data_IF_816849480049
#
_entry.id   IF_816849480049
#
_cell.length_a   1.000
_cell.length_b   1.000
_cell.length_c   1.000
_cell.angle_alpha   90.00
_cell.angle_beta   90.00
_cell.angle_gamma   90.00
#
_symmetry.space_group_name_H-M   'P 1'
#
loop_
_entity.id
_entity.type
_entity.pdbx_description
1 polymer ?
#
# COMPACT_ATOMS: atom_id res chain seq x y z
N UNK A 1 -4.46 -14.38 4.68
CA UNK A 1 -3.58 -14.17 3.30
C UNK A 1 -2.44 -13.50 3.34
N UNK A 2 -1.33 -14.01 2.70
CA UNK A 2 0.03 -13.58 2.96
C UNK A 2 0.45 -11.99 2.38
N UNK A 3 1.09 -10.92 3.23
CA UNK A 3 1.26 -9.53 2.76
C UNK A 3 2.05 -9.57 1.05
N UNK A 4 3.03 -10.73 0.92
CA UNK A 4 3.91 -10.72 -0.21
C UNK A 4 2.91 -11.09 -1.12
N UNK A 5 1.81 -12.04 -0.99
CA UNK A 5 0.78 -12.24 -1.91
C UNK A 5 -0.13 -10.80 -2.41
N UNK A 6 -0.61 -10.38 -1.18
CA UNK A 6 -1.41 -9.14 -1.32
C UNK A 6 -0.27 -7.98 -2.20
N UNK A 7 0.72 -7.79 -1.80
CA UNK A 7 1.48 -6.86 -2.61
C UNK A 7 1.78 -6.76 -3.84
N UNK A 8 2.16 -8.39 -4.28
CA UNK A 8 2.01 -8.67 -5.41
C UNK A 8 0.58 -8.05 -6.62
N UNK A 9 -0.12 -8.95 -5.68
CA UNK A 9 -1.36 -8.79 -6.58
C UNK A 9 -1.95 -6.68 -6.71
N UNK A 10 -1.50 -6.07 -5.91
CA UNK A 10 -1.82 -4.70 -5.80
C UNK A 10 -0.52 -3.90 -7.15
N UNK A 11 0.61 -4.67 -6.62
CA UNK A 11 1.58 -4.01 -7.93
C UNK A 11 1.37 -4.32 -9.53
N UNK A 12 0.52 -5.39 -9.57
CA UNK A 12 -0.32 -5.93 -11.21
C UNK A 12 -0.98 -5.03 -11.26
N UNK A 13 -1.93 -4.68 -10.32
CA UNK A 13 -3.04 -4.15 -10.97
C UNK A 13 -2.67 -2.77 -11.17
N UNK A 14 -1.97 -1.91 -10.33
CA UNK A 14 -1.20 -0.60 -10.34
C UNK A 14 -0.14 -0.46 -11.98
N UNK A 15 0.78 -1.33 -12.00
CA UNK A 15 0.98 -1.83 -13.50
C UNK A 15 0.47 -1.61 -14.86
N UNK A 16 -1.11 -1.83 -14.76
CA UNK A 16 -2.11 -2.03 -15.24
C UNK A 16 -2.46 -1.17 -15.59
N UNK A 17 -2.61 0.03 -14.99
CA UNK A 17 -3.28 1.18 -14.35
C UNK A 17 -4.88 1.01 -13.99
N UNK A 18 -4.95 -0.11 -13.46
CA UNK A 18 -5.99 -0.73 -12.94
C UNK A 18 -6.18 0.06 -11.37
N UNK A 19 -5.76 1.37 -10.88
CA UNK A 19 -5.80 1.48 -9.70
C UNK A 19 -6.98 1.44 -8.93
N UNK A 20 -8.54 1.72 -8.93
CA UNK A 20 -9.85 1.21 -8.62
C UNK A 20 -9.21 -0.36 -7.79
N UNK A 21 -9.09 -1.41 -8.53
CA UNK A 21 -8.76 -2.79 -8.53
C UNK A 21 -7.30 -2.94 -7.03
N UNK A 22 -6.90 -2.07 -7.20
CA UNK A 22 -5.27 -2.35 -6.45
C UNK A 22 -5.53 -1.47 -5.12
N UNK A 23 -7.00 -0.83 -5.26
CA UNK A 23 -7.30 -0.03 -3.63
C UNK A 23 -8.45 -1.18 -3.35
N UNK A 24 -9.20 -2.07 -3.91
CA UNK A 24 -10.03 -2.97 -3.54
C UNK A 24 -9.29 -4.00 -2.62
N UNK A 25 -7.99 -4.54 -3.80
CA UNK A 25 -7.34 -5.46 -2.78
C UNK A 25 -6.66 -4.97 -1.63
N UNK A 26 -6.41 -3.75 -1.64
CA UNK A 26 -5.49 -2.94 -0.56
C UNK A 26 -6.61 -3.24 0.52
N UNK A 27 -7.75 -3.06 0.39
CA UNK A 27 -8.85 -2.46 1.78
C UNK A 27 -9.02 -4.01 1.88
N UNK A 28 -9.50 -4.55 1.06
CA UNK A 28 -9.67 -6.29 1.55
C UNK A 28 -8.99 -7.43 2.49
N UNK A 29 -7.55 -6.21 2.59
CA UNK A 29 -6.39 -6.96 3.25
C UNK A 29 -6.65 -7.27 4.86
N UNK A 30 -6.58 -8.46 5.30
CA UNK A 30 -7.29 -8.88 6.47
C UNK A 30 -5.72 -7.91 7.24
N UNK A 31 -4.92 -7.85 6.92
CA UNK A 31 -3.40 -7.46 7.30
C UNK A 31 -2.36 -6.87 6.45
N UNK A 32 -2.43 -5.25 6.74
CA UNK A 32 -1.59 -4.72 5.62
C UNK A 32 -0.29 -4.00 6.67
N UNK A 33 0.46 -5.14 6.03
CA UNK A 33 1.54 -4.93 6.13
C UNK A 33 2.62 -3.68 5.70
N UNK A 34 3.65 -2.72 6.13
CA UNK A 34 3.99 -1.66 5.52
C UNK A 34 4.36 -1.66 3.61
N UNK A 35 5.04 -2.94 3.11
CA UNK A 35 5.11 -3.26 2.05
C UNK A 35 3.75 -3.04 1.29
N UNK A 36 2.70 -3.66 2.13
CA UNK A 36 1.37 -3.14 1.01
C UNK A 36 0.97 -1.81 1.22
N UNK A 37 1.06 -0.78 2.16
CA UNK A 37 0.67 0.41 2.40
C UNK A 37 2.11 1.55 1.21
N UNK A 38 2.89 1.22 1.00
CA UNK A 38 4.13 1.67 0.09
C UNK A 38 3.95 1.03 -1.19
N UNK A 39 3.40 -0.15 -1.45
CA UNK A 39 3.36 -0.51 -3.12
C UNK A 39 2.29 -0.08 -3.49
N UNK A 40 0.81 0.60 -2.47
CA UNK A 40 -0.35 1.13 -3.17
C UNK A 40 0.17 2.78 -3.09
N UNK A 41 0.45 3.49 -2.32
CA UNK A 41 0.99 4.69 -2.46
C UNK A 41 1.83 5.16 -3.85
N UNK A 42 2.73 3.87 -3.92
CA UNK A 42 3.52 4.38 -5.23
C UNK A 42 3.03 3.91 -6.14
N UNK A 43 1.93 3.29 -6.13
CA UNK A 43 1.39 2.83 -7.47
C UNK A 43 -0.10 3.97 -8.19
N UNK A 44 -0.58 4.56 -6.95
CA UNK A 44 -0.93 5.93 -6.63
C UNK A 44 -0.54 6.93 -7.36
N UNK A 45 0.85 6.93 -7.09
CA UNK A 45 1.13 8.56 -7.28
C UNK A 45 1.86 8.18 -8.78
N UNK A 46 2.82 6.72 -9.13
CA UNK A 46 3.09 6.76 -10.35
C UNK A 46 1.74 6.86 -11.81
N UNK A 47 0.36 6.42 -11.17
CA UNK A 47 -0.60 6.67 -12.23
C UNK A 47 -1.32 8.09 -12.21
N UNK A 48 -0.58 8.83 -11.35
CA UNK A 48 -1.06 10.38 -11.11
C UNK A 48 -2.40 10.47 -10.30
N UNK A 49 -2.65 9.07 -9.80
CA UNK A 49 -3.74 9.65 -8.28
C UNK A 49 -3.32 10.21 -6.86
N UNK A 50 -2.69 11.24 -7.16
CA UNK A 50 -1.47 12.10 -6.11
C UNK A 50 -2.58 12.20 -4.70
N UNK A 51 -3.85 12.56 -4.95
CA UNK A 51 -4.27 13.38 -3.62
C UNK A 51 -4.32 11.44 -3.19
N UNK A 52 -5.15 10.88 -3.99
CA UNK A 52 -5.33 9.22 -3.04
C UNK A 52 -3.82 8.70 -2.62
N UNK A 53 -2.84 9.19 -3.06
CA UNK A 53 -1.84 8.39 -2.61
C UNK A 53 -0.91 9.20 -1.30
N UNK A 54 -1.57 10.92 -1.01
CA UNK A 54 -1.28 11.44 0.13
C UNK A 54 -2.82 11.28 0.84
N UNK A 55 -3.43 10.84 0.93
CA UNK A 55 -4.57 10.36 1.77
C UNK A 55 -4.48 9.57 2.60
N UNK A 56 -3.76 8.25 1.62
CA UNK A 56 -3.09 7.05 1.91
C UNK A 56 -1.78 6.96 2.61
N UNK A 57 -1.38 7.73 2.52
CA UNK A 57 0.07 8.14 3.13
C UNK A 57 -0.59 8.95 4.72
N UNK A 58 -0.89 10.11 5.01
CA UNK A 58 -1.77 10.37 6.36
C UNK A 58 -1.99 9.15 7.15
N UNK A 59 -3.08 8.44 6.46
CA UNK A 59 -3.47 7.23 7.31
C UNK A 59 -2.77 6.13 7.73
N UNK A 60 -1.99 6.02 6.85
CA UNK A 60 -0.32 5.06 7.87
C UNK A 60 -0.15 5.82 8.94
N UNK A 61 0.30 7.55 8.69
CA UNK A 61 0.77 8.33 9.46
C UNK A 61 -0.02 8.17 11.12
N UNK A 62 -1.13 7.98 10.67
CA UNK A 62 -2.63 8.54 12.12
C UNK A 62 -2.79 6.48 12.28
N UNK A 63 -2.42 5.79 11.64
CA UNK A 63 -2.09 4.07 12.03
C UNK A 63 -1.54 4.28 13.13
N UNK A 64 -1.53 3.73 14.45
CA UNK A 64 -0.54 3.38 15.38
C UNK A 64 0.08 1.90 14.83
N UNK A 65 0.24 2.02 13.50
CA UNK A 65 0.98 0.83 13.26
C UNK A 65 2.11 0.43 13.66
N UNK A 66 2.25 -0.99 13.56
CA UNK A 66 3.48 -1.32 14.51
C UNK A 66 3.93 -1.93 13.48
N UNK A 67 5.37 -1.70 12.35
CA UNK A 67 6.08 -2.70 11.77
C UNK A 67 5.84 -3.91 12.12
N UNK A 68 5.49 -5.14 11.36
CA UNK A 68 5.50 -6.34 12.01
C UNK A 68 6.68 -6.56 11.98
N UNK A 69 8.12 -7.03 12.77
CA UNK A 69 9.20 -7.10 13.53
C UNK A 69 10.34 -7.19 12.13
N UNK A 70 10.52 -5.82 11.70
CA UNK A 70 11.94 -5.29 11.51
C UNK A 70 11.52 -3.67 10.59
N UNK A 71 11.08 -3.43 12.48
CA UNK A 71 11.78 -1.78 12.28
C UNK A 71 13.01 -1.76 12.48
N UNK A 72 14.19 -1.45 12.07
CA UNK A 72 15.24 -0.96 11.79
C UNK A 72 16.11 -0.60 11.08
N UNK A 73 16.24 0.53 10.15
CA UNK A 73 17.23 1.16 9.77
C UNK A 73 17.24 2.20 8.91
N UNK A 74 17.33 3.49 8.22
CA UNK A 74 17.89 4.02 9.11
C UNK A 74 17.66 5.60 8.18
N UNK A 75 17.91 6.46 9.28
CA UNK A 75 17.91 7.87 8.57
C UNK A 75 18.52 8.07 7.85
#
# INVERSE_FOLDING_TARGET
MNAIVITAIINMYCKCGSIEKAIRVFEAAPRKGLSCWNSTIMGLAINGCEEEAIELFSRLESSNFIPDGVSFLVS
#
